data_IF_280467693332
#
_entry.id   IF_280467693332
#
_cell.length_a   1.000
_cell.length_b   1.000
_cell.length_c   1.000
_cell.angle_alpha   90.00
_cell.angle_beta   90.00
_cell.angle_gamma   90.00
#
_symmetry.space_group_name_H-M   'P 1'
#
loop_
_entity.id
_entity.type
_entity.pdbx_description
1 polymer ?
#
# COMPACT_ATOMS: atom_id res chain seq x y z
N UNK A 1 9.65 3.79 -13.15
CA UNK A 1 9.80 3.16 -11.87
C UNK A 1 8.73 3.19 -11.26
N UNK A 2 8.44 1.77 -10.79
CA UNK A 2 7.41 1.68 -9.60
C UNK A 2 7.67 2.01 -8.02
N UNK A 3 6.47 2.18 -7.23
CA UNK A 3 7.37 2.48 -5.84
C UNK A 3 7.76 0.81 -5.30
N UNK A 4 7.72 -0.04 -5.39
CA UNK A 4 8.21 -1.31 -5.31
C UNK A 4 9.65 -1.03 -5.08
N UNK A 5 10.55 -0.49 -6.60
CA UNK A 5 11.64 0.21 -7.20
C UNK A 5 12.36 0.61 -5.91
N UNK A 6 11.60 2.19 -6.06
CA UNK A 6 12.06 2.81 -5.37
C UNK A 6 12.07 2.69 -3.69
N UNK A 7 11.86 1.52 -3.31
CA UNK A 7 12.01 1.71 -1.81
C UNK A 7 13.37 -0.02 -1.93
N UNK A 8 13.00 -0.58 -3.12
CA UNK A 8 14.20 -1.63 -3.29
C UNK A 8 15.37 -1.26 -3.79
N UNK A 9 15.70 -1.74 -5.15
CA UNK A 9 17.07 -1.03 -5.95
C UNK A 9 17.49 0.27 -6.40
N UNK A 10 16.83 1.05 -6.01
CA UNK A 10 17.00 2.45 -6.06
C UNK A 10 16.52 3.36 -4.36
N UNK A 11 16.50 2.83 -3.48
CA UNK A 11 16.27 3.26 -2.39
C UNK A 11 17.54 4.96 -2.36
N UNK A 12 16.29 5.63 -1.74
CA UNK A 12 16.71 7.02 -1.12
C UNK A 12 16.76 6.43 0.53
N UNK A 13 17.40 7.00 1.19
CA UNK A 13 17.36 6.21 2.68
C UNK A 13 16.52 7.97 3.45
N UNK A 14 15.96 8.33 2.75
CA UNK A 14 14.70 9.58 3.01
C UNK A 14 13.50 9.23 3.47
N UNK A 15 13.22 8.19 2.63
CA UNK A 15 11.94 7.77 2.47
C UNK A 15 11.39 6.62 3.12
N UNK A 16 10.17 7.20 4.34
CA UNK A 16 9.58 6.50 5.41
C UNK A 16 8.60 5.98 5.13
N UNK A 17 7.39 5.70 4.21
CA UNK A 17 6.54 4.86 3.70
C UNK A 17 6.66 5.72 2.03
N UNK A 18 5.56 4.08 2.07
CA UNK A 18 5.33 3.67 0.28
C UNK A 18 4.21 3.13 0.29
N UNK A 19 3.71 3.96 -1.04
CA UNK A 19 2.03 3.51 -1.52
C UNK A 19 1.88 2.38 -2.78
N UNK A 20 1.38 1.69 -2.67
CA UNK A 20 1.81 0.42 -4.50
C UNK A 20 -0.13 0.34 -4.66
N UNK A 21 -0.13 1.18 -5.76
CA UNK A 21 -2.00 0.81 -6.20
C UNK A 21 -1.56 0.30 -7.47
N UNK A 22 -2.18 -1.16 -7.34
CA UNK A 22 -2.37 -1.99 -8.51
C UNK A 22 -0.93 -2.65 -8.81
N UNK A 23 -0.06 -2.40 -8.13
CA UNK A 23 1.50 -2.51 -8.28
C UNK A 23 1.75 -4.06 -8.23
N UNK A 24 3.20 -4.71 -8.92
CA UNK A 24 3.89 -5.78 -8.70
C UNK A 24 5.49 -5.54 -8.39
N UNK A 25 6.17 -6.84 -8.02
CA UNK A 25 7.83 -6.52 -8.31
C UNK A 25 8.18 -7.02 -9.63
N UNK A 26 7.55 -7.34 -10.65
CA UNK A 26 7.69 -8.10 -11.98
C UNK A 26 9.40 -7.79 -12.42
N UNK A 27 8.76 -6.36 -12.92
CA UNK A 27 10.59 -6.09 -13.75
C UNK A 27 11.25 -4.78 -12.84
N UNK A 28 11.05 -5.10 -11.15
CA UNK A 28 11.91 -4.16 -10.55
C UNK A 28 12.71 -5.41 -9.14
N UNK A 29 12.04 -6.55 -9.26
CA UNK A 29 12.30 -7.17 -8.41
C UNK A 29 11.81 -7.22 -6.82
N UNK A 30 11.91 -7.69 -5.56
CA UNK A 30 11.56 -7.72 -4.55
C UNK A 30 12.18 -7.53 -3.35
N UNK A 31 13.41 -7.01 -3.83
CA UNK A 31 14.52 -6.55 -2.55
C UNK A 31 14.29 -5.48 -2.06
N UNK A 32 13.26 -5.49 -1.12
CA UNK A 32 13.49 -4.16 -0.11
C UNK A 32 14.39 -4.06 1.00
N UNK A 33 15.13 -2.91 0.89
CA UNK A 33 16.80 -2.69 1.28
C UNK A 33 16.76 -1.69 1.97
N UNK A 34 17.31 -1.86 3.35
CA UNK A 34 17.42 -0.38 4.26
C UNK A 34 16.84 -0.26 5.27
N UNK A 35 16.71 0.71 5.96
CA UNK A 35 15.77 1.33 6.95
C UNK A 35 14.36 1.42 6.87
N UNK A 36 13.76 0.40 7.65
CA UNK A 36 12.19 0.34 7.48
C UNK A 36 11.55 1.31 7.03
N UNK A 37 10.22 1.23 6.11
CA UNK A 37 9.49 2.03 5.81
C UNK A 37 8.29 1.45 5.77
N UNK A 38 7.20 2.07 6.15
CA UNK A 38 5.96 1.36 5.76
C UNK A 38 5.24 1.48 4.82
N UNK A 39 4.86 0.14 4.32
CA UNK A 39 3.92 0.36 3.15
C UNK A 39 2.36 -0.19 3.37
N UNK A 40 1.80 0.29 2.21
CA UNK A 40 0.59 -0.07 1.99
C UNK A 40 -0.06 0.12 0.79
N UNK A 41 -0.80 -1.78 0.56
CA UNK A 41 -1.11 -1.71 -0.72
C UNK A 41 -2.42 -1.92 -1.25
N UNK A 42 -2.56 -1.44 -2.26
CA UNK A 42 -3.95 -1.14 -2.32
C UNK A 42 -4.13 -2.07 -4.08
N UNK A 43 -5.24 -2.81 -3.88
CA UNK A 43 -5.25 -3.80 -4.98
C UNK A 43 -6.47 -4.53 -5.64
N UNK A 44 -7.09 -4.24 -6.44
CA UNK A 44 -8.50 -5.01 -7.07
C UNK A 44 -8.62 -6.26 -7.30
N UNK A 45 -9.25 -7.19 -6.65
CA UNK A 45 -9.50 -8.66 -7.44
C UNK A 45 -9.83 -8.73 -8.51
N UNK A 46 -10.57 -8.12 -9.19
CA UNK A 46 -11.18 -7.81 -10.87
C UNK A 46 -9.75 -7.11 -11.81
N UNK A 47 -8.54 -7.57 -10.77
CA UNK A 47 -7.55 -6.62 -11.86
C UNK A 47 -6.63 -7.76 -12.48
N UNK A 48 -7.15 -7.55 -13.75
CA UNK A 48 -6.32 -9.01 -15.31
C UNK A 48 -5.19 -7.80 -16.05
N UNK A 49 -4.57 -6.83 -15.57
CA UNK A 49 -3.80 -6.21 -16.31
C UNK A 49 -2.46 -6.46 -15.02
N UNK A 50 -2.50 -6.34 -13.63
CA UNK A 50 -1.32 -6.67 -12.90
C UNK A 50 -2.61 -7.81 -11.67
N UNK A 51 -2.52 -9.27 -12.09
CA UNK A 51 -3.03 -10.07 -10.86
C UNK A 51 -2.88 -9.58 -9.40
N UNK A 52 -4.04 -10.11 -8.29
CA UNK A 52 -3.75 -9.56 -6.68
C UNK A 52 -2.61 -10.61 -6.67
N UNK A 53 -2.75 -11.64 -7.24
CA UNK A 53 -1.36 -12.56 -6.99
C UNK A 53 0.05 -12.08 -7.19
N UNK A 54 -0.22 -11.49 -8.56
CA UNK A 54 1.10 -10.48 -8.28
C UNK A 54 1.39 -9.06 -7.52
N UNK A 55 0.86 -8.37 -6.81
CA UNK A 55 0.57 -7.90 -5.58
C UNK A 55 0.73 -8.25 -4.52
N UNK A 56 0.28 -9.79 -4.24
CA UNK A 56 0.38 -9.98 -3.19
C UNK A 56 2.02 -10.84 -2.90
N UNK A 57 2.19 -11.32 -3.93
CA UNK A 57 3.96 -11.78 -3.82
C UNK A 57 4.67 -10.14 -3.21
N UNK A 58 4.23 -9.50 -4.22
CA UNK A 58 4.87 -7.82 -3.97
C UNK A 58 4.99 -7.60 -2.16
N UNK A 59 4.14 -7.63 -1.91
CA UNK A 59 3.33 -7.32 -0.58
C UNK A 59 4.35 -8.54 0.52
N UNK A 60 4.36 -9.61 0.28
CA UNK A 60 4.45 -10.95 0.84
C UNK A 60 6.37 -11.17 1.05
N UNK A 61 7.06 -10.14 0.39
CA UNK A 61 8.38 -9.73 0.01
C UNK A 61 8.70 -8.66 0.65
N UNK A 62 7.80 -7.63 1.53
CA UNK A 62 7.85 -6.50 2.42
C UNK A 62 8.11 -7.16 3.52
N UNK A 63 9.75 -6.88 4.00
CA UNK A 63 10.33 -7.17 5.54
C UNK A 63 9.88 -6.07 6.75
N UNK A 64 9.19 -5.33 6.52
CA UNK A 64 8.79 -3.61 7.21
C UNK A 64 7.13 -3.93 7.47
N UNK A 65 6.59 -3.19 8.57
CA UNK A 65 5.21 -2.60 8.78
C UNK A 65 4.60 -2.38 7.54
N UNK A 66 3.47 -3.23 7.10
CA UNK A 66 2.62 -3.22 5.98
C UNK A 66 1.42 -3.27 6.13
N UNK A 67 0.38 -2.90 4.91
CA UNK A 67 -0.56 -3.20 5.18
C UNK A 67 -1.60 -3.50 3.88
N UNK A 68 -2.41 -4.34 3.44
CA UNK A 68 -2.77 -4.95 2.21
C UNK A 68 -4.33 -4.33 2.56
N UNK A 69 -4.95 -3.35 1.52
CA UNK A 69 -6.38 -3.17 1.48
C UNK A 69 -6.83 -3.92 0.10
N UNK A 70 -7.54 -4.91 -0.37
CA UNK A 70 -8.11 -5.49 -1.21
C UNK A 70 -9.88 -5.15 -1.49
N UNK A 71 -9.35 -4.67 -2.92
CA UNK A 71 -10.74 -4.18 -3.37
C UNK A 71 -11.66 -5.20 -3.77
N UNK A 72 -12.68 -5.76 -3.38
CA UNK A 72 -13.25 -6.61 -3.83
C UNK A 72 -14.19 -7.14 -5.38
N UNK A 73 -13.87 -5.83 -6.15
CA UNK A 73 -14.96 -5.86 -7.23
C UNK A 73 -13.80 -4.74 -7.86
N UNK A 74 -12.46 -4.12 -7.65
CA UNK A 74 -11.47 -3.45 -8.06
C UNK A 74 -11.10 -4.05 -9.10
N UNK A 75 -10.95 -2.70 -10.21
CA UNK A 75 -9.74 -3.18 -11.57
C UNK A 75 -8.89 -2.89 -11.53
N UNK A 76 -8.27 -2.85 -12.54
CA UNK A 76 -7.01 -1.93 -12.62
C UNK A 76 -6.34 -0.40 -12.33
N UNK A 77 -7.48 0.39 -13.28
CA UNK A 77 -7.68 1.51 -13.12
C UNK A 77 -8.74 2.46 -12.53
N UNK A 78 -9.91 2.08 -12.47
CA UNK A 78 -10.86 2.72 -12.39
C UNK A 78 -11.57 3.07 -10.77
N UNK A 79 -10.69 2.22 -9.90
CA UNK A 79 -10.50 2.74 -8.30
C UNK A 79 -9.61 3.52 -8.09
N UNK A 80 -8.16 3.72 -8.82
CA UNK A 80 -8.08 4.65 -8.81
C UNK A 80 -7.84 6.12 -9.40
N UNK A 81 -8.41 6.41 -10.61
CA UNK A 81 -8.80 7.40 -11.18
C UNK A 81 -10.00 8.13 -11.71
N UNK A 82 -10.88 7.05 -11.49
CA UNK A 82 -12.54 7.82 -11.67
C UNK A 82 -12.51 7.43 -10.38
N UNK A 83 -13.28 9.03 -10.37
CA UNK A 83 -14.28 9.46 -9.40
C UNK A 83 -15.66 9.10 -9.18
N UNK A 84 -15.91 8.26 -10.41
CA UNK A 84 -17.13 7.49 -10.36
C UNK A 84 -16.96 5.84 -10.20
N UNK A 85 -16.06 6.00 -9.70
CA UNK A 85 -15.84 3.95 -9.52
C UNK A 85 -16.12 4.55 -7.54
N UNK A 86 -17.14 2.98 -7.51
CA UNK A 86 -17.19 2.99 -6.03
C UNK A 86 -16.47 2.90 -4.92
N UNK A 87 -15.05 2.42 -4.99
CA UNK A 87 -13.94 1.87 -4.53
C UNK A 87 -12.87 3.19 -4.38
N UNK A 88 -13.27 4.60 -5.49
CA UNK A 88 -12.44 6.23 -5.57
C UNK A 88 -12.19 6.46 -3.89
N UNK A 89 -13.03 6.86 -3.64
CA UNK A 89 -13.14 7.77 -2.42
C UNK A 89 -12.68 6.53 -1.22
N UNK A 90 -12.65 5.67 -0.95
CA UNK A 90 -12.38 4.20 -0.36
C UNK A 90 -10.65 4.62 -0.34
N UNK A 91 -9.96 4.58 -1.45
CA UNK A 91 -8.86 4.39 -2.33
C UNK A 91 -7.95 6.02 -1.72
N UNK A 92 -8.91 7.28 -1.45
CA UNK A 92 -8.67 8.39 -1.44
C UNK A 92 -8.27 8.34 0.08
N UNK A 93 -9.39 8.44 0.78
CA UNK A 93 -8.92 8.18 2.17
C UNK A 93 -8.16 7.24 3.38
N UNK A 94 -7.88 5.84 2.40
CA UNK A 94 -6.74 5.22 3.28
C UNK A 94 -5.45 5.36 2.84
N UNK A 95 -5.31 5.84 1.43
CA UNK A 95 -4.00 6.47 1.42
C UNK A 95 -3.85 7.74 2.09
N UNK A 96 -4.38 8.98 1.80
CA UNK A 96 -4.49 9.75 3.14
C UNK A 96 -4.06 9.60 4.57
N UNK A 97 -4.72 8.65 5.29
CA UNK A 97 -4.66 8.46 6.42
C UNK A 97 -3.45 7.51 6.84
N UNK A 98 -3.17 6.87 5.71
CA UNK A 98 -1.83 6.07 5.84
C UNK A 98 -0.90 7.16 5.96
N UNK A 99 -0.53 8.28 4.85
CA UNK A 99 0.52 8.98 4.99
C UNK A 99 0.23 10.09 6.60
N UNK A 100 -0.78 10.85 6.99
CA UNK A 100 -0.98 11.30 8.20
C UNK A 100 -0.56 10.35 8.91
N UNK A 101 -0.82 9.15 9.16
CA UNK A 101 -0.36 8.29 10.70
C UNK A 101 0.91 8.49 10.45
N UNK A 102 1.76 7.35 8.99
CA UNK A 102 3.06 7.15 9.05
C UNK A 102 4.03 8.37 8.95
N UNK A 103 3.87 9.87 8.12
CA UNK A 103 4.62 11.02 8.35
C UNK A 103 4.11 12.05 9.58
N UNK A 104 3.27 11.65 9.83
CA UNK A 104 2.73 13.07 10.92
C UNK A 104 2.38 12.13 12.01
N UNK A 105 2.41 11.38 12.24
CA UNK A 105 2.12 10.83 13.96
C UNK A 105 0.39 10.94 14.15
N UNK A 106 -0.52 11.29 13.27
CA UNK A 106 -1.86 11.02 13.70
C UNK A 106 -2.24 9.90 14.16
N UNK A 107 -2.96 9.89 15.34
CA UNK A 107 -3.56 9.14 15.95
C UNK A 107 -4.71 8.46 15.34
N UNK A 108 -5.74 9.26 15.00
CA UNK A 108 -7.21 9.20 14.59
C UNK A 108 -7.02 8.75 12.96
N UNK A 109 -6.14 8.87 12.18
CA UNK A 109 -5.83 8.23 11.01
C UNK A 109 -5.62 6.85 11.45
N UNK A 110 -5.49 6.35 12.23
CA UNK A 110 -4.77 5.15 12.42
C UNK A 110 -5.88 4.35 12.74
N UNK A 111 -6.74 5.33 13.77
CA UNK A 111 -8.60 4.51 14.00
C UNK A 111 -8.90 4.13 12.76
N UNK A 112 -8.95 5.08 11.78
CA UNK A 112 -10.06 5.14 10.83
C UNK A 112 -9.25 4.40 9.78
N UNK A 113 -8.33 3.64 9.59
CA UNK A 113 -7.44 2.24 8.53
C UNK A 113 -7.78 1.36 9.76
N UNK A 114 -7.90 1.10 10.86
CA UNK A 114 -8.02 -0.33 11.73
C UNK A 114 -9.76 -0.17 11.18
N UNK A 115 -10.68 0.39 10.96
CA UNK A 115 -11.88 0.52 10.88
C UNK A 115 -12.50 0.12 9.41
N UNK A 116 -11.49 0.06 8.74
CA UNK A 116 -11.71 -0.87 7.20
C UNK A 116 -12.24 -2.00 7.34
N UNK A 117 -12.23 -2.79 8.52
CA UNK A 117 -13.01 -4.49 8.45
C UNK A 117 -11.69 -5.23 7.62
N UNK A 118 -12.96 -6.06 6.96
CA UNK A 118 -12.12 -7.68 7.04
C UNK A 118 -11.42 -7.40 5.75
N UNK A 119 -11.80 -6.40 4.57
CA UNK A 119 -10.90 -6.37 3.26
C UNK A 119 -9.40 -5.46 4.07
N UNK A 120 -9.15 -4.78 5.21
CA UNK A 120 -7.85 -4.21 5.35
C UNK A 120 -6.69 -5.50 6.16
N UNK A 121 -5.72 -5.80 5.77
CA UNK A 121 -5.03 -6.73 6.70
C UNK A 121 -4.05 -5.41 6.80
N UNK A 122 -3.69 -5.20 7.78
CA UNK A 122 -3.35 -4.85 8.93
C UNK A 122 -2.28 -4.93 9.62
N UNK A 123 -1.38 -5.15 9.37
CA UNK A 123 0.15 -5.13 9.56
C UNK A 123 1.40 -4.30 10.09
N UNK A 124 0.80 -3.08 10.09
CA UNK A 124 1.02 -1.91 10.51
C UNK A 124 1.55 -1.49 11.91
N UNK A 125 1.30 -2.95 12.99
CA UNK A 125 2.14 -3.12 13.72
C UNK A 125 3.62 -3.83 13.82
N UNK A 126 4.71 -2.05 14.27
CA UNK A 126 6.15 -2.54 14.02
C UNK A 126 6.59 -1.42 13.99
N UNK A 127 7.59 -0.55 14.29
CA UNK A 127 8.00 0.42 14.41
C UNK A 127 7.14 1.81 13.76
N UNK A 128 6.58 2.71 14.86
CA UNK A 128 6.27 3.78 14.76
C UNK A 128 6.99 3.96 16.27
N UNK A 129 8.50 4.63 15.63
CA UNK A 129 9.54 5.21 16.45
C UNK A 129 9.11 6.68 16.56
N UNK A 130 8.51 7.39 17.32
CA UNK A 130 9.02 7.88 18.28
C UNK A 130 9.87 9.46 17.50
#
# INVERSE_FOLDING_TARGET
MTTVGALGRWRDPRLKAGIVLAGSARDVGAEFRGDPAAMLFIHGMGDQVVTIDQGRAAYDAVPWPKAFLTLPSGTHRNPFMSPADPDFDLVAASTTDFLRWRLNGDADARKRLAALGSHFEDRLSGAANA
#
